data_IF_017081798306
#
_entry.id   IF_017081798306
#
_cell.length_a   1.000
_cell.length_b   1.000
_cell.length_c   1.000
_cell.angle_alpha   90.00
_cell.angle_beta   90.00
_cell.angle_gamma   90.00
#
_symmetry.space_group_name_H-M   'P 1'
#
loop_
_entity.id
_entity.type
_entity.pdbx_description
1 polymer ?
#
# COMPACT_ATOMS: atom_id res chain seq x y z
N UNK A 1 45.22 16.76 12.52
CA UNK A 1 44.59 17.74 13.63
C UNK A 1 43.62 16.98 14.33
N UNK A 2 43.14 17.83 15.80
CA UNK A 2 41.96 17.25 16.53
C UNK A 2 40.94 18.68 16.22
N UNK A 3 39.84 17.82 16.75
CA UNK A 3 38.40 18.19 16.21
C UNK A 3 38.75 19.78 17.27
N UNK A 4 38.49 20.89 16.86
CA UNK A 4 38.34 22.37 17.65
C UNK A 4 39.81 22.70 17.94
N UNK A 5 40.98 22.27 17.53
CA UNK A 5 42.64 22.89 17.21
C UNK A 5 42.55 23.83 16.11
N UNK A 6 41.45 24.66 15.73
CA UNK A 6 41.12 25.27 14.80
C UNK A 6 42.02 25.39 13.07
N UNK A 7 42.07 23.98 12.39
CA UNK A 7 42.41 23.51 11.75
C UNK A 7 41.19 23.14 10.95
N UNK A 8 41.12 23.59 9.66
CA UNK A 8 39.94 22.89 8.55
C UNK A 8 40.72 22.15 7.17
N UNK A 9 39.93 21.12 7.08
CA UNK A 9 40.17 20.47 5.75
C UNK A 9 40.21 21.68 4.77
N UNK A 10 41.22 21.94 4.25
CA UNK A 10 41.25 22.54 2.43
C UNK A 10 40.99 22.31 1.30
N UNK A 11 41.31 21.04 1.31
CA UNK A 11 41.09 19.75 -0.02
C UNK A 11 41.16 18.18 0.33
N UNK A 12 40.69 17.78 -0.81
CA UNK A 12 41.33 16.16 -0.79
C UNK A 12 41.18 15.61 -1.91
N UNK A 13 42.47 15.02 -1.96
CA UNK A 13 42.64 14.64 -3.04
C UNK A 13 42.84 12.93 -3.16
N UNK A 14 42.21 12.24 -4.26
CA UNK A 14 42.52 10.78 -4.23
C UNK A 14 43.06 10.45 -5.68
N UNK A 15 43.82 9.34 -5.68
CA UNK A 15 44.46 9.18 -6.56
C UNK A 15 43.79 8.46 -7.92
N UNK A 16 42.75 7.31 -7.43
CA UNK A 16 42.02 6.76 -8.45
C UNK A 16 40.60 6.64 -8.63
N UNK A 17 40.14 8.43 -8.51
CA UNK A 17 39.29 8.78 -8.73
C UNK A 17 37.97 8.51 -7.91
N UNK A 18 38.02 8.36 -5.86
CA UNK A 18 37.24 8.29 -5.29
C UNK A 18 37.01 9.37 -5.03
N UNK A 19 35.70 9.40 -4.41
CA UNK A 19 34.86 11.07 -3.98
C UNK A 19 35.16 10.97 -2.55
N UNK A 20 35.72 11.78 -1.56
CA UNK A 20 35.54 11.94 -0.61
C UNK A 20 35.45 13.10 0.03
N UNK A 21 34.41 13.69 0.87
CA UNK A 21 34.03 14.96 1.42
C UNK A 21 34.41 14.60 2.84
N UNK A 22 34.47 16.02 3.96
CA UNK A 22 34.48 16.54 5.00
C UNK A 22 33.91 17.14 5.64
N UNK A 23 33.05 16.27 6.50
CA UNK A 23 32.76 17.28 8.17
C UNK A 23 33.14 17.62 8.81
N UNK A 24 33.55 19.35 8.76
CA UNK A 24 34.52 20.09 9.68
C UNK A 24 33.87 20.77 11.23
N UNK A 25 32.07 20.40 11.00
CA UNK A 25 31.20 19.98 12.30
C UNK A 25 31.33 18.98 13.32
N UNK A 26 31.25 18.03 12.54
CA UNK A 26 31.31 17.08 13.04
C UNK A 26 32.85 16.15 12.80
N UNK A 27 33.60 16.90 12.11
CA UNK A 27 34.95 16.10 12.32
C UNK A 27 34.76 14.29 12.09
N UNK A 28 34.26 14.41 10.84
CA UNK A 28 34.34 12.91 9.84
C UNK A 28 34.62 12.87 8.38
N UNK A 29 35.54 12.23 8.06
CA UNK A 29 35.49 11.77 6.72
C UNK A 29 34.35 10.98 6.05
N UNK A 30 33.49 11.89 5.38
CA UNK A 30 32.45 10.94 4.49
C UNK A 30 33.07 10.50 2.99
N UNK A 31 32.69 8.97 2.86
CA UNK A 31 33.11 8.64 1.52
C UNK A 31 31.84 8.54 0.54
N UNK A 32 32.05 9.54 -0.69
CA UNK A 32 30.77 9.63 -1.40
C UNK A 32 31.02 8.40 -2.46
N UNK A 33 32.43 7.97 -2.97
CA UNK A 33 32.77 6.69 -3.35
C UNK A 33 33.79 6.22 -3.32
N UNK A 34 34.01 4.72 -3.66
CA UNK A 34 35.09 4.42 -3.57
C UNK A 34 34.95 3.05 -5.17
N UNK A 35 35.61 3.71 -6.07
CA UNK A 35 35.84 2.15 -7.39
C UNK A 35 36.62 1.41 -7.04
N UNK A 36 37.71 1.47 -6.46
CA UNK A 36 38.59 0.65 -6.12
C UNK A 36 39.60 0.86 -4.83
N UNK A 37 40.78 0.42 -4.42
CA UNK A 37 41.62 0.91 -2.97
C UNK A 37 42.05 2.14 -4.13
N UNK A 38 42.16 3.49 -2.86
CA UNK A 38 42.26 4.42 -2.96
C UNK A 38 43.51 5.08 -2.24
N UNK A 39 44.46 5.93 -2.72
CA UNK A 39 45.17 6.72 -1.25
C UNK A 39 44.91 8.12 -1.86
N UNK A 40 44.04 8.44 -0.55
CA UNK A 40 43.85 10.00 -0.11
C UNK A 40 44.59 10.95 0.42
N UNK A 41 45.10 12.13 0.07
CA UNK A 41 45.81 12.80 0.54
C UNK A 41 44.49 14.25 1.37
N UNK A 42 44.31 14.70 2.37
CA UNK A 42 43.61 15.48 3.45
C UNK A 42 44.17 16.77 3.40
N UNK A 43 44.22 17.87 3.17
CA UNK A 43 44.86 19.11 3.39
C UNK A 43 44.30 19.97 4.58
N UNK A 44 44.94 20.14 5.60
CA UNK A 44 44.42 20.62 6.69
C UNK A 44 45.11 22.37 6.85
N UNK A 45 44.12 23.18 6.88
CA UNK A 45 44.69 25.08 6.80
C UNK A 45 44.11 25.52 8.48
N UNK A 46 44.57 26.81 8.51
CA UNK A 46 44.60 27.51 9.99
C UNK A 46 44.29 29.07 9.21
N UNK A 47 42.78 29.41 9.10
CA UNK A 47 42.95 30.54 7.94
C UNK A 47 41.96 31.17 8.69
N UNK A 48 42.11 32.52 8.79
CA UNK A 48 40.69 33.32 8.95
C UNK A 48 39.81 33.43 7.62
N UNK A 49 38.49 33.75 8.15
CA UNK A 49 37.21 33.08 7.58
C UNK A 49 36.60 32.27 7.56
N UNK A 50 36.13 31.84 8.74
CA UNK A 50 34.99 30.43 8.72
C UNK A 50 33.85 30.79 8.37
N UNK A 51 33.32 30.44 6.91
CA UNK A 51 31.97 30.74 6.84
C UNK A 51 30.88 29.44 7.08
N UNK A 52 30.03 29.99 7.48
CA UNK A 52 28.82 28.83 7.93
C UNK A 52 27.60 28.90 6.48
N UNK A 53 27.49 27.69 5.44
CA UNK A 53 26.38 27.20 5.20
C UNK A 53 25.51 26.89 6.26
N UNK A 54 23.97 28.00 6.53
CA UNK A 54 23.32 27.26 6.64
C UNK A 54 22.18 26.38 5.60
N UNK A 55 21.50 25.45 5.66
CA UNK A 55 20.64 24.84 4.67
C UNK A 55 19.52 24.48 5.68
N UNK A 56 18.39 25.47 5.11
CA UNK A 56 16.18 25.23 5.67
C UNK A 56 15.93 25.01 5.08
N UNK A 57 15.82 23.21 5.19
CA UNK A 57 14.59 22.67 4.08
C UNK A 57 13.55 23.08 4.53
N UNK A 58 12.73 22.57 3.57
CA UNK A 58 11.17 23.08 3.62
C UNK A 58 10.44 21.72 4.40
N UNK A 59 11.06 20.94 4.38
CA UNK A 59 11.03 19.64 5.39
C UNK A 59 11.64 19.27 6.54
N UNK A 60 11.68 19.41 7.75
CA UNK A 60 12.18 19.03 8.78
C UNK A 60 12.57 17.96 8.92
N UNK A 61 14.08 17.63 9.22
CA UNK A 61 14.65 16.51 8.98
C UNK A 61 14.92 15.67 7.66
N UNK A 62 14.98 16.50 6.69
CA UNK A 62 15.15 15.46 5.45
C UNK A 62 16.31 15.72 4.88
N UNK A 63 17.06 16.65 5.47
CA UNK A 63 18.65 16.66 4.91
C UNK A 63 19.67 16.22 6.42
N UNK A 64 20.66 15.17 6.18
CA UNK A 64 21.74 15.01 6.42
C UNK A 64 22.11 16.21 7.87
N UNK A 65 22.10 17.46 6.84
CA UNK A 65 22.60 18.01 8.50
C UNK A 65 21.99 19.60 7.84
N UNK A 66 21.49 21.03 8.72
CA UNK A 66 21.00 22.14 8.36
C UNK A 66 22.15 23.23 8.58
N UNK A 67 23.32 23.05 8.65
CA UNK A 67 24.57 23.50 8.83
C UNK A 67 25.96 22.91 8.59
N UNK A 68 26.88 23.24 7.68
CA UNK A 68 28.21 22.76 7.41
C UNK A 68 28.97 24.25 7.51
N UNK A 69 30.07 24.37 8.33
CA UNK A 69 31.25 25.09 7.98
C UNK A 69 32.52 24.53 6.95
N UNK A 70 33.16 25.99 6.08
CA UNK A 70 34.37 25.49 5.59
C UNK A 70 34.93 26.74 5.21
N UNK A 71 35.90 26.72 4.60
CA UNK A 71 37.17 28.12 4.20
C UNK A 71 36.66 28.70 3.12
N UNK A 72 37.16 30.09 3.13
CA UNK A 72 36.90 31.08 2.05
C UNK A 72 37.32 30.41 0.59
N UNK A 73 36.36 30.31 0.16
CA UNK A 73 36.48 29.71 -2.02
C UNK A 73 36.44 28.00 -1.15
N UNK A 74 35.40 27.73 -0.46
CA UNK A 74 35.63 26.03 -0.14
C UNK A 74 34.10 25.87 -0.40
N UNK A 75 33.38 24.48 -0.42
CA UNK A 75 32.86 23.41 -0.90
C UNK A 75 32.38 22.90 0.56
N UNK A 76 30.80 23.08 0.69
CA UNK A 76 30.17 21.93 1.12
C UNK A 76 29.03 21.53 0.60
N UNK A 77 28.70 20.24 0.76
CA UNK A 77 28.38 18.97 0.34
C UNK A 77 26.62 18.99 1.28
N UNK A 78 25.28 18.92 1.25
CA UNK A 78 23.89 18.47 1.91
C UNK A 78 23.28 17.60 1.19
N UNK A 79 23.04 16.37 1.57
CA UNK A 79 22.05 15.39 1.21
C UNK A 79 21.14 15.26 1.63
N UNK A 80 19.95 14.24 0.75
CA UNK A 80 18.74 14.03 1.03
C UNK A 80 18.07 12.57 0.31
N UNK A 81 17.23 12.38 0.72
CA UNK A 81 16.54 11.11 -0.02
C UNK A 81 15.47 11.96 -0.77
N UNK A 82 14.93 12.90 -0.56
CA UNK A 82 13.56 13.47 -1.31
C UNK A 82 14.30 14.22 -2.58
N UNK A 83 13.46 14.18 -3.20
CA UNK A 83 13.77 15.09 -4.48
C UNK A 83 13.65 16.54 -4.46
N UNK A 84 14.50 17.38 -4.68
CA UNK A 84 15.11 18.96 -4.58
C UNK A 84 14.19 19.25 -5.55
N UNK A 85 13.06 20.13 -5.40
CA UNK A 85 12.28 20.91 -6.32
C UNK A 85 13.25 22.30 -6.69
N UNK A 86 13.64 22.71 -5.32
CA UNK A 86 14.08 24.31 -6.25
C UNK A 86 15.36 24.66 -4.90
N UNK A 87 16.35 25.09 -5.27
CA UNK A 87 17.31 25.89 -3.83
C UNK A 87 17.19 27.69 -4.03
N UNK A 88 17.41 28.29 -3.22
CA UNK A 88 17.29 29.99 -3.31
C UNK A 88 17.84 30.21 -2.22
N UNK A 89 18.58 31.69 -2.03
CA UNK A 89 19.54 32.53 -1.06
C UNK A 89 21.06 31.84 -1.56
N UNK A 90 21.30 30.69 -2.19
CA UNK A 90 22.71 30.69 -2.48
C UNK A 90 23.09 30.24 -3.79
N UNK A 91 24.43 30.40 -4.54
CA UNK A 91 24.86 29.47 -5.43
C UNK A 91 24.91 28.52 -5.34
N UNK A 92 24.51 27.26 -6.43
CA UNK A 92 24.11 25.88 -5.69
C UNK A 92 24.34 25.50 -7.15
N UNK A 93 24.87 24.00 -7.13
CA UNK A 93 24.55 23.33 -7.76
C UNK A 93 24.15 22.34 -7.26
N UNK A 94 22.32 21.47 -8.14
CA UNK A 94 21.94 20.39 -7.75
C UNK A 94 22.39 19.19 -8.30
N UNK A 95 22.65 18.01 -8.16
CA UNK A 95 22.64 16.60 -8.33
C UNK A 95 22.58 15.48 -7.57
N UNK A 96 21.58 14.99 -8.19
CA UNK A 96 20.68 12.97 -7.38
C UNK A 96 21.08 13.04 -5.78
N UNK A 97 19.90 14.05 -5.43
CA UNK A 97 19.92 13.87 -3.77
C UNK A 97 21.00 14.88 -2.82
N UNK A 98 21.57 15.53 -3.68
CA UNK A 98 22.73 16.66 -3.59
C UNK A 98 22.43 17.68 -3.59
N UNK A 99 22.93 19.15 -2.48
CA UNK A 99 22.96 20.36 -2.91
C UNK A 99 24.02 20.44 -2.70
N UNK A 100 24.84 20.98 -3.47
CA UNK A 100 26.16 21.42 -3.57
C UNK A 100 26.26 23.16 -3.88
N UNK A 101 27.39 23.38 -2.70
CA UNK A 101 27.47 25.08 -2.40
C UNK A 101 29.09 25.02 -2.65
N UNK A 102 29.40 25.80 -4.01
CA UNK A 102 30.93 26.14 -3.79
C UNK A 102 31.14 27.79 -3.97
N UNK A 103 32.30 27.52 -3.91
CA UNK A 103 33.66 29.43 -3.93
C UNK A 103 32.45 29.80 -2.51
N UNK A 104 32.41 29.37 -1.65
CA UNK A 104 31.98 30.36 0.05
C UNK A 104 32.71 31.09 0.23
N UNK A 105 32.55 32.65 0.01
CA UNK A 105 32.86 33.89 0.70
C UNK A 105 32.52 34.61 1.61
N UNK A 106 31.59 34.17 2.13
CA UNK A 106 30.59 34.56 3.23
C UNK A 106 29.36 33.86 3.90
N UNK A 107 29.06 34.34 5.17
CA UNK A 107 27.97 32.96 5.81
C UNK A 107 26.48 33.34 4.93
N UNK A 108 26.54 32.19 4.51
CA UNK A 108 25.04 32.28 3.14
C UNK A 108 24.04 31.18 4.15
N UNK A 109 22.68 31.26 3.79
CA UNK A 109 21.57 30.18 3.74
C UNK A 109 20.62 29.85 2.25
N UNK A 110 20.83 28.61 2.65
CA UNK A 110 20.69 27.94 1.45
C UNK A 110 19.08 27.99 1.45
N UNK A 111 17.46 27.77 0.71
CA UNK A 111 16.35 27.47 1.13
C UNK A 111 16.33 26.43 0.08
N UNK A 112 16.08 24.66 0.63
CA UNK A 112 15.82 23.85 -0.21
C UNK A 112 14.49 23.57 0.16
N UNK A 113 13.85 23.35 -0.92
CA UNK A 113 12.37 23.15 -1.30
C UNK A 113 12.22 21.95 -1.67
N UNK A 114 12.02 21.08 -0.84
CA UNK A 114 11.62 19.63 -1.49
C UNK A 114 10.67 19.04 -1.43
N UNK A 115 10.61 18.24 -2.44
CA UNK A 115 8.82 17.45 -2.99
C UNK A 115 8.95 16.08 -2.08
N UNK A 116 7.77 16.38 -1.61
CA UNK A 116 7.07 15.41 -0.50
C UNK A 116 7.05 14.19 -2.22
N UNK A 117 7.71 12.90 -2.23
CA UNK A 117 7.06 12.17 -3.33
C UNK A 117 5.43 11.82 -3.20
N UNK A 118 4.86 11.83 -3.95
CA UNK A 118 3.54 11.02 -4.40
C UNK A 118 3.88 9.12 -3.68
N UNK A 119 3.03 8.86 -3.39
CA UNK A 119 3.28 7.56 -2.76
C UNK A 119 2.80 6.79 -4.32
N UNK A 120 2.20 6.63 -5.05
CA UNK A 120 2.14 6.25 -6.60
C UNK A 120 3.45 6.65 -7.09
N UNK A 121 4.40 7.82 -6.77
CA UNK A 121 5.52 7.62 -7.70
C UNK A 121 6.98 6.43 -6.94
N UNK A 122 6.61 6.46 -5.07
CA UNK A 122 7.41 5.89 -4.53
C UNK A 122 7.34 4.47 -4.77
N UNK A 123 6.09 3.98 -5.29
CA UNK A 123 5.44 2.64 -5.56
C UNK A 123 6.40 2.19 -6.98
N UNK A 124 6.23 3.03 -8.12
CA UNK A 124 6.64 3.14 -9.29
C UNK A 124 8.71 2.76 -9.06
N UNK A 125 8.93 3.28 -8.14
CA UNK A 125 10.37 3.79 -8.28
C UNK A 125 11.17 2.43 -7.70
N UNK A 126 10.45 1.88 -6.31
CA UNK A 126 10.35 0.65 -5.76
C UNK A 126 10.61 -0.42 -6.19
N UNK A 127 9.72 -0.25 -7.21
CA UNK A 127 8.83 -1.73 -8.50
C UNK A 127 10.16 -2.21 -9.03
N UNK A 128 11.29 -1.42 -9.61
CA UNK A 128 11.72 -0.92 -10.67
C UNK A 128 13.21 -2.18 -9.84
N UNK A 129 13.46 -1.43 -8.81
CA UNK A 129 14.34 -2.86 -7.43
C UNK A 129 14.03 -4.12 -6.96
N UNK A 130 12.24 -4.33 -7.07
CA UNK A 130 11.66 -4.86 -5.84
C UNK A 130 12.04 -4.64 -4.65
N UNK A 131 12.00 -3.37 -4.44
CA UNK A 131 12.06 -2.53 -2.33
C UNK A 131 11.15 -2.93 -2.20
N UNK A 132 10.84 -3.40 -1.11
CA UNK A 132 9.62 -3.89 0.02
C UNK A 132 9.07 -4.73 -0.42
N UNK A 133 9.19 -5.01 -1.55
CA UNK A 133 8.27 -6.30 -2.24
C UNK A 133 7.75 -6.17 -3.34
N UNK A 134 7.82 -4.87 -3.64
CA UNK A 134 6.77 -4.20 -5.32
C UNK A 134 7.37 -5.00 -6.09
N UNK A 135 6.54 -5.38 -7.31
CA UNK A 135 6.26 -6.04 -8.02
C UNK A 135 4.98 -5.52 -9.29
N UNK A 136 5.48 -5.45 -10.36
CA UNK A 136 4.61 -4.76 -11.97
C UNK A 136 3.98 -6.09 -12.40
N UNK A 137 3.14 -6.65 -11.57
CA UNK A 137 2.17 -7.71 -12.37
C UNK A 137 0.74 -7.49 -12.22
N UNK A 138 0.40 -7.12 -13.37
CA UNK A 138 -0.90 -6.92 -13.96
C UNK A 138 -1.16 -5.62 -12.93
N UNK A 139 -0.42 -4.70 -12.76
CA UNK A 139 -0.44 -3.24 -11.57
C UNK A 139 0.66 -3.33 -10.38
N UNK A 140 0.87 -2.20 -9.62
CA UNK A 140 2.11 -2.34 -9.14
C UNK A 140 1.70 -2.84 -7.49
N UNK A 141 2.34 -3.92 -7.53
CA UNK A 141 1.74 -4.88 -6.23
C UNK A 141 2.85 -5.43 -4.81
N UNK A 142 2.52 -5.32 -3.53
CA UNK A 142 3.18 -5.59 -2.72
C UNK A 142 2.95 -7.18 -2.77
N UNK A 143 4.25 -7.93 -2.68
CA UNK A 143 3.95 -9.12 -2.22
C UNK A 143 5.20 -9.43 -1.08
N UNK A 144 4.72 -11.24 -0.74
CA UNK A 144 5.90 -11.58 0.22
C UNK A 144 5.13 -11.66 1.60
N UNK A 145 5.97 -12.48 2.59
CA UNK A 145 5.83 -12.40 4.13
C UNK A 145 5.22 -11.37 4.82
N UNK A 146 6.17 -10.24 4.50
CA UNK A 146 5.82 -8.89 4.94
C UNK A 146 6.35 -7.96 4.58
N UNK A 147 6.21 -7.08 3.22
CA UNK A 147 6.13 -5.89 2.59
C UNK A 147 6.04 -5.24 3.61
N UNK A 148 6.66 -3.56 3.09
CA UNK A 148 6.56 -2.79 3.99
C UNK A 148 5.70 -1.67 3.40
N UNK A 149 4.12 -2.28 3.38
CA UNK A 149 3.12 -1.75 3.13
C UNK A 149 2.71 -0.98 4.14
N UNK A 150 2.45 -0.43 5.41
CA UNK A 150 1.82 -0.02 6.10
C UNK A 150 1.39 1.39 6.12
N UNK A 151 0.36 1.92 6.16
CA UNK A 151 -0.46 3.48 6.17
C UNK A 151 -1.09 3.61 7.09
N UNK A 152 -1.01 5.14 7.54
CA UNK A 152 -2.28 5.48 8.20
C UNK A 152 -3.28 5.89 7.30
N UNK A 153 -4.34 5.46 7.78
CA UNK A 153 -5.54 5.80 7.10
C UNK A 153 -6.05 7.04 7.98
N UNK A 154 -6.38 8.52 7.92
CA UNK A 154 -7.19 9.40 8.48
C UNK A 154 -8.62 9.38 8.18
N UNK A 155 -9.13 8.81 9.58
CA UNK A 155 -10.52 9.05 9.85
C UNK A 155 -11.09 9.73 11.07
N UNK A 156 -11.89 11.00 10.46
CA UNK A 156 -12.28 11.82 10.88
C UNK A 156 -11.39 12.83 12.36
N UNK A 157 -9.93 12.66 11.39
CA UNK A 157 -8.89 13.31 12.50
C UNK A 157 -8.19 12.18 13.69
N UNK A 158 -8.36 10.88 13.29
CA UNK A 158 -8.00 9.79 14.48
C UNK A 158 -7.56 9.00 13.13
N UNK A 159 -6.05 8.34 13.26
CA UNK A 159 -5.35 7.45 12.75
C UNK A 159 -5.87 6.24 13.25
N UNK A 160 -6.06 5.69 11.49
CA UNK A 160 -6.18 3.86 11.75
C UNK A 160 -5.13 3.24 10.87
N UNK A 161 -4.64 1.95 11.21
CA UNK A 161 -3.69 1.46 10.59
C UNK A 161 -4.00 0.31 9.33
N UNK A 162 -3.73 0.91 8.16
CA UNK A 162 -4.09 -0.04 6.84
C UNK A 162 -2.62 -0.31 6.21
N UNK A 163 -3.14 -1.60 4.97
CA UNK A 163 -2.27 -2.15 4.35
C UNK A 163 -2.36 -1.89 2.93
N UNK A 164 -1.31 -1.50 2.33
CA UNK A 164 -1.46 -0.95 0.42
C UNK A 164 -1.45 -2.29 0.04
N UNK A 165 -2.15 -2.47 -0.93
CA UNK A 165 -2.56 -3.62 -1.49
C UNK A 165 -2.01 -3.33 -2.99
N UNK A 166 -1.29 -2.01 -3.39
CA UNK A 166 -0.75 -1.82 -4.77
C UNK A 166 -1.56 -0.53 -5.41
N UNK A 167 -0.83 -0.30 -6.88
CA UNK A 167 -1.47 0.92 -7.43
C UNK A 167 -1.93 0.32 -8.59
N UNK A 168 -2.66 0.85 -9.12
CA UNK A 168 -3.77 0.67 -10.09
C UNK A 168 -4.25 1.05 -11.23
N UNK A 169 -4.68 1.21 -12.26
CA UNK A 169 -5.51 1.93 -13.03
C UNK A 169 -7.00 1.86 -12.93
N UNK A 170 -7.60 2.12 -11.96
CA UNK A 170 -8.96 1.81 -11.22
C UNK A 170 -9.43 2.82 -11.23
N UNK A 171 -9.14 4.21 -11.06
CA UNK A 171 -10.00 4.86 -10.72
C UNK A 171 -11.38 4.85 -11.85
N UNK A 172 -12.07 5.72 -11.10
CA UNK A 172 -13.43 6.33 -11.93
C UNK A 172 -13.65 6.72 -12.89
N UNK A 173 -12.73 7.24 -13.96
CA UNK A 173 -12.26 7.52 -14.92
C UNK A 173 -11.09 7.02 -15.61
N UNK A 174 -10.19 6.04 -15.02
CA UNK A 174 -9.39 5.03 -15.60
C UNK A 174 -7.62 5.83 -15.13
N UNK A 175 -8.09 6.46 -14.24
CA UNK A 175 -6.74 7.11 -13.21
C UNK A 175 -6.09 6.45 -12.14
N UNK A 176 -4.50 6.18 -11.89
CA UNK A 176 -4.11 5.25 -11.23
C UNK A 176 -5.10 5.36 -9.83
N UNK A 177 -5.19 4.87 -9.08
CA UNK A 177 -5.58 4.53 -7.51
C UNK A 177 -5.00 3.85 -6.57
N UNK A 178 -4.25 3.90 -5.83
CA UNK A 178 -3.80 3.17 -4.48
C UNK A 178 -4.91 2.45 -3.73
N UNK A 179 -5.03 1.04 -4.00
CA UNK A 179 -5.86 0.65 -2.96
C UNK A 179 -5.28 0.31 -1.77
N UNK A 180 -6.10 0.13 -0.54
CA UNK A 180 -5.52 -0.33 0.42
C UNK A 180 -6.65 -0.96 1.36
N UNK A 181 -5.98 -1.73 2.30
CA UNK A 181 -6.96 -2.92 3.02
C UNK A 181 -6.85 -2.34 4.41
N UNK A 182 -7.78 -2.44 5.25
CA UNK A 182 -7.50 -2.19 6.74
C UNK A 182 -6.68 -3.74 7.26
N UNK A 183 -5.88 -3.60 8.13
CA UNK A 183 -5.39 -4.04 8.81
C UNK A 183 -6.53 -4.79 9.75
N UNK A 184 -5.63 -6.59 9.68
CA UNK A 184 -7.05 -7.40 10.62
C UNK A 184 -8.16 -7.72 9.70
N UNK A 185 -8.93 -8.31 10.73
CA UNK A 185 -10.02 -8.81 9.62
C UNK A 185 -11.13 -8.49 10.49
N UNK A 186 -12.20 -8.02 9.59
CA UNK A 186 -13.41 -7.85 10.14
C UNK A 186 -14.57 -9.05 10.17
N UNK A 187 -15.22 -9.44 11.26
CA UNK A 187 -15.60 -10.50 11.94
C UNK A 187 -17.60 -10.14 11.83
N UNK A 188 -17.11 -8.96 11.75
CA UNK A 188 -18.92 -8.69 11.81
C UNK A 188 -18.65 -6.73 11.71
N UNK A 189 -19.98 -6.49 10.83
CA UNK A 189 -20.27 -4.84 10.48
C UNK A 189 -21.71 -4.53 11.32
N UNK A 190 -21.39 -4.39 12.74
CA UNK A 190 -22.67 -4.67 13.29
C UNK A 190 -23.46 -3.31 13.20
N UNK A 191 -24.86 -3.94 12.86
CA UNK A 191 -26.54 -2.64 13.34
C UNK A 191 -26.39 -2.35 14.51
N UNK A 192 -26.02 -1.47 15.22
CA UNK A 192 -26.11 -1.08 16.61
C UNK A 192 -27.54 -0.77 16.98
N UNK A 193 -28.48 -0.98 15.79
CA UNK A 193 -30.08 -0.73 15.91
C UNK A 193 -30.77 -0.60 17.86
N UNK A 194 -30.81 0.54 18.07
CA UNK A 194 -31.24 0.59 19.75
C UNK A 194 -33.05 0.46 19.58
N UNK A 195 -33.07 -0.63 19.72
CA UNK A 195 -34.11 -1.52 19.31
C UNK A 195 -34.80 -2.24 20.59
N UNK A 196 -35.56 -2.35 21.06
CA UNK A 196 -36.15 -3.08 22.31
C UNK A 196 -37.21 -3.45 21.57
N UNK A 197 -37.11 -5.09 21.38
CA UNK A 197 -37.98 -5.93 21.70
C UNK A 197 -38.19 -6.99 20.68
N UNK A 198 -37.89 -8.10 21.44
CA UNK A 198 -37.77 -9.91 20.91
C UNK A 198 -39.50 -10.51 20.92
N UNK A 199 -39.77 -10.46 19.87
CA UNK A 199 -40.31 -11.78 19.56
C UNK A 199 -41.05 -11.75 17.92
N UNK A 200 -41.47 -13.31 17.71
CA UNK A 200 -41.94 -13.94 16.72
C UNK A 200 -43.60 -13.54 16.50
N UNK A 201 -43.42 -12.64 15.41
CA UNK A 201 -44.98 -12.94 14.56
C UNK A 201 -45.04 -11.69 13.57
N UNK A 202 -44.79 -12.70 12.60
CA UNK A 202 -45.67 -12.37 11.43
C UNK A 202 -44.79 -10.96 10.59
N UNK A 203 -44.20 -10.62 10.29
CA UNK A 203 -43.64 -10.38 9.24
C UNK A 203 -42.52 -11.14 8.19
N UNK A 204 -42.77 -11.30 7.04
CA UNK A 204 -42.78 -10.76 6.11
C UNK A 204 -41.53 -9.22 6.49
N UNK A 205 -40.46 -9.36 6.62
CA UNK A 205 -39.46 -8.93 7.06
C UNK A 205 -37.91 -9.71 6.30
N UNK A 206 -38.63 -11.19 5.01
CA UNK A 206 -38.29 -12.21 5.11
C UNK A 206 -36.66 -11.60 4.10
N UNK A 207 -36.30 -10.96 3.62
CA UNK A 207 -35.36 -10.73 2.32
C UNK A 207 -34.85 -9.43 2.26
N UNK A 208 -34.27 -8.49 3.52
CA UNK A 208 -34.35 -7.21 3.23
C UNK A 208 -32.37 -7.33 3.05
N UNK A 209 -31.70 -8.17 2.28
CA UNK A 209 -30.22 -8.30 1.93
C UNK A 209 -29.26 -8.80 2.76
N UNK A 210 -28.88 -9.84 2.61
CA UNK A 210 -27.89 -10.79 3.31
C UNK A 210 -26.76 -9.96 3.57
N UNK A 211 -25.93 -10.46 4.25
CA UNK A 211 -25.48 -11.34 4.73
C UNK A 211 -25.26 -12.33 5.95
N UNK A 212 -26.41 -11.77 6.60
CA UNK A 212 -26.71 -12.08 8.62
C UNK A 212 -27.89 -12.69 8.64
N UNK A 213 -27.59 -13.21 10.28
CA UNK A 213 -28.64 -14.03 11.40
C UNK A 213 -28.07 -13.59 12.82
N UNK A 214 -29.25 -13.91 13.71
CA UNK A 214 -28.58 -14.10 15.55
C UNK A 214 -28.54 -14.71 16.26
N UNK A 215 -28.25 -15.81 17.18
CA UNK A 215 -27.94 -16.71 18.13
C UNK A 215 -28.84 -16.12 19.04
N UNK A 216 -30.10 -17.16 19.71
CA UNK A 216 -30.81 -16.97 20.66
C UNK A 216 -30.68 -17.14 21.74
N UNK A 217 -29.04 -17.98 22.31
CA UNK A 217 -28.29 -18.14 22.99
C UNK A 217 -27.36 -16.89 23.97
N UNK A 218 -27.00 -16.30 22.98
CA UNK A 218 -25.82 -15.24 23.32
C UNK A 218 -26.29 -13.82 22.85
N UNK A 219 -27.43 -13.51 22.65
CA UNK A 219 -28.12 -12.34 22.53
C UNK A 219 -27.14 -11.20 21.59
N UNK A 220 -26.62 -12.08 20.68
CA UNK A 220 -25.60 -11.04 19.36
C UNK A 220 -26.06 -11.06 18.34
N UNK A 221 -26.18 -9.82 17.11
CA UNK A 221 -26.95 -10.10 15.50
C UNK A 221 -25.32 -10.01 14.98
N UNK A 222 -25.81 -11.37 14.18
CA UNK A 222 -24.44 -11.65 13.31
C UNK A 222 -24.50 -11.02 11.71
N UNK A 223 -23.64 -10.69 10.94
CA UNK A 223 -23.47 -11.04 9.37
C UNK A 223 -23.16 -12.79 8.89
N UNK A 224 -24.75 -13.74 8.91
CA UNK A 224 -25.01 -14.75 8.33
C UNK A 224 -26.04 -15.71 8.59
N UNK A 225 -27.10 -16.04 7.78
CA UNK A 225 -27.90 -17.06 7.83
C UNK A 225 -28.21 -18.40 7.60
N UNK A 226 -28.83 -19.30 8.30
CA UNK A 226 -28.17 -20.61 8.15
C UNK A 226 -29.21 -21.30 6.91
N UNK A 227 -30.25 -20.74 5.88
CA UNK A 227 -30.54 -21.83 5.10
C UNK A 227 -30.29 -21.40 3.41
N UNK A 228 -30.58 -21.86 2.22
CA UNK A 228 -30.28 -21.75 1.30
C UNK A 228 -31.83 -20.69 0.84
N UNK A 229 -30.93 -18.97 0.92
CA UNK A 229 -31.65 -18.43 -0.07
C UNK A 229 -32.20 -18.55 -1.63
N UNK A 230 -33.43 -18.53 -1.69
CA UNK A 230 -33.81 -18.84 -3.59
C UNK A 230 -33.85 -17.65 -3.77
N UNK A 231 -34.17 -16.58 -3.04
CA UNK A 231 -34.41 -15.24 -3.44
C UNK A 231 -33.26 -13.25 -3.32
N UNK A 232 -31.75 -14.30 -2.44
CA UNK A 232 -30.96 -13.34 -2.33
C UNK A 232 -30.27 -12.51 -3.49
N UNK A 233 -29.89 -11.28 -3.38
CA UNK A 233 -28.89 -10.26 -4.44
C UNK A 233 -27.72 -10.81 -3.77
N UNK A 234 -27.17 -10.87 -4.92
CA UNK A 234 -25.63 -11.34 -4.97
C UNK A 234 -24.71 -10.57 -5.90
N UNK A 235 -25.88 -9.19 -6.47
CA UNK A 235 -25.03 -8.21 -7.04
C UNK A 235 -23.98 -7.10 -5.56
N UNK A 236 -22.84 -6.78 -5.81
CA UNK A 236 -21.96 -6.16 -5.05
C UNK A 236 -22.76 -4.66 -4.45
N UNK A 237 -23.34 -3.90 -5.37
CA UNK A 237 -23.99 -3.13 -4.89
C UNK A 237 -25.30 -2.89 -4.60
N UNK A 238 -25.58 -3.91 -4.27
CA UNK A 238 -26.78 -4.44 -3.46
C UNK A 238 -27.15 -5.28 -2.37
N UNK A 239 -25.73 -5.51 -2.14
CA UNK A 239 -25.37 -6.33 -0.74
C UNK A 239 -25.85 -5.96 0.60
N UNK A 240 -26.06 -6.30 1.76
CA UNK A 240 -25.90 -5.84 3.05
C UNK A 240 -24.56 -5.17 3.59
N UNK A 241 -23.53 -6.54 3.52
CA UNK A 241 -22.32 -5.80 3.66
C UNK A 241 -21.49 -4.71 2.96
N UNK A 242 -22.21 -4.52 1.44
CA UNK A 242 -21.99 -3.05 0.89
C UNK A 242 -22.79 -1.99 1.39
N UNK A 243 -23.46 -2.26 1.65
CA UNK A 243 -24.36 -1.27 2.54
C UNK A 243 -24.16 -0.64 3.96
N UNK A 244 -23.82 -1.34 4.52
CA UNK A 244 -22.59 -1.66 5.73
C UNK A 244 -21.53 -0.84 5.98
N UNK A 245 -20.62 -1.31 5.02
CA UNK A 245 -19.59 -1.02 4.42
C UNK A 245 -19.50 0.47 3.81
N UNK A 246 -20.51 0.88 3.14
CA UNK A 246 -20.21 1.77 2.48
C UNK A 246 -20.78 3.54 3.25
N UNK A 247 -21.31 2.52 4.39
CA UNK A 247 -22.20 3.86 5.37
C UNK A 247 -20.99 3.84 6.36
N UNK A 248 -19.69 3.16 6.58
CA UNK A 248 -19.22 3.06 8.13
C UNK A 248 -17.80 3.76 6.79
N UNK A 249 -17.61 3.58 5.82
CA UNK A 249 -16.17 3.61 5.23
C UNK A 249 -16.63 4.63 4.22
N UNK A 250 -17.05 5.54 4.59
CA UNK A 250 -17.33 6.82 3.72
C UNK A 250 -16.17 7.99 3.66
N UNK A 251 -16.54 8.04 2.03
CA UNK A 251 -15.18 8.99 1.64
C UNK A 251 -15.18 10.40 2.04
N UNK A 252 -16.27 11.17 2.95
CA UNK A 252 -16.17 11.86 3.72
C UNK A 252 -15.45 12.35 4.73
N UNK A 253 -15.20 10.83 5.35
CA UNK A 253 -14.82 10.66 6.71
C UNK A 253 -12.73 10.47 6.69
N UNK A 254 -12.97 9.56 5.20
CA UNK A 254 -11.47 9.41 5.18
C UNK A 254 -10.77 9.90 4.14
N UNK A 255 -10.15 10.80 4.79
CA UNK A 255 -8.58 11.89 4.08
C UNK A 255 -8.28 10.88 2.85
N UNK A 256 -8.23 11.76 1.67
CA UNK A 256 -7.90 11.60 0.65
C UNK A 256 -8.13 10.24 -0.19
N UNK A 257 -9.27 9.74 -0.15
CA UNK A 257 -10.01 8.63 -0.53
C UNK A 257 -10.68 8.95 -1.89
N UNK A 258 -11.02 8.28 -2.59
CA UNK A 258 -12.03 8.50 -3.96
C UNK A 258 -12.85 7.04 -3.99
N UNK A 259 -13.31 7.34 -4.76
CA UNK A 259 -14.47 5.77 -5.67
C UNK A 259 -13.34 5.16 -6.49
N UNK A 260 -13.26 4.00 -7.01
CA UNK A 260 -13.03 3.07 -7.63
C UNK A 260 -13.60 2.18 -8.36
N UNK A 261 -13.47 1.46 -9.31
CA UNK A 261 -14.21 0.89 -10.20
C UNK A 261 -13.70 -0.50 -9.54
N UNK A 262 -14.90 -1.79 -9.06
CA UNK A 262 -14.47 -2.86 -8.43
C UNK A 262 -15.75 -4.02 -9.96
N UNK A 263 -14.01 -4.99 -10.17
CA UNK A 263 -14.41 -6.06 -11.07
C UNK A 263 -15.59 -7.21 -10.68
N UNK A 264 -16.51 -7.62 -11.02
CA UNK A 264 -17.22 -8.56 -10.33
C UNK A 264 -17.16 -9.38 -11.42
N UNK A 265 -16.55 -9.08 -11.89
CA UNK A 265 -16.26 -11.04 -12.84
C UNK A 265 -16.41 -12.39 -11.61
N UNK A 266 -16.88 -13.35 -12.06
CA UNK A 266 -16.98 -14.53 -11.15
C UNK A 266 -16.50 -15.78 -13.12
N UNK A 267 -16.27 -16.94 -12.29
CA UNK A 267 -16.26 -18.34 -13.03
C UNK A 267 -17.20 -19.66 -12.70
N UNK A 268 -17.12 -20.20 -12.94
CA UNK A 268 -17.86 -21.61 -12.92
C UNK A 268 -17.20 -22.60 -12.19
N UNK A 269 -16.14 -22.84 -12.91
CA UNK A 269 -14.69 -23.47 -12.85
C UNK A 269 -13.57 -22.84 -12.76
N UNK A 270 -13.08 -22.65 -11.47
CA UNK A 270 -11.62 -22.21 -11.69
C UNK A 270 -10.42 -23.31 -10.90
N UNK A 271 -10.70 -24.32 -11.11
CA UNK A 271 -9.60 -25.79 -11.00
C UNK A 271 -8.64 -25.34 -11.59
N UNK A 272 -8.15 -24.63 -12.60
CA UNK A 272 -7.13 -24.91 -13.61
C UNK A 272 -6.58 -23.36 -13.20
N UNK A 273 -7.09 -22.25 -13.02
CA UNK A 273 -6.94 -20.70 -12.67
C UNK A 273 -5.50 -20.34 -11.92
N UNK A 274 -4.47 -19.83 -12.41
CA UNK A 274 -3.47 -19.04 -11.87
C UNK A 274 -3.85 -17.59 -11.54
N UNK A 275 -2.83 -17.03 -11.34
CA UNK A 275 -3.33 -15.66 -11.00
C UNK A 275 -3.38 -14.97 -11.77
N UNK A 276 -2.91 -15.01 -13.04
CA UNK A 276 -3.23 -14.19 -14.25
C UNK A 276 -4.49 -14.54 -14.69
N UNK A 277 -5.11 -16.26 -14.82
CA UNK A 277 -6.61 -16.27 -14.94
C UNK A 277 -8.06 -15.73 -14.62
N UNK A 278 -7.40 -15.27 -13.01
CA UNK A 278 -8.06 -14.96 -11.87
C UNK A 278 -8.37 -13.35 -11.93
N UNK A 279 -7.12 -12.64 -12.73
CA UNK A 279 -7.35 -10.88 -12.33
C UNK A 279 -8.48 -10.97 -13.93
N UNK A 280 -7.92 -11.86 -14.90
CA UNK A 280 -8.59 -11.63 -16.56
C UNK A 280 -9.83 -11.94 -16.12
N UNK A 281 -10.37 -12.96 -15.07
CA UNK A 281 -11.81 -13.68 -14.98
C UNK A 281 -12.52 -12.37 -13.91
N UNK A 282 -12.08 -11.53 -13.10
CA UNK A 282 -12.62 -10.29 -12.38
C UNK A 282 -13.18 -9.46 -13.53
N UNK A 283 -11.98 -8.91 -14.60
CA UNK A 283 -12.41 -7.70 -15.28
C UNK A 283 -12.84 -8.72 -16.89
N UNK A 284 -13.69 -9.77 -16.76
CA UNK A 284 -13.94 -10.38 -17.90
C UNK A 284 -13.17 -10.21 -19.33
N UNK A 285 -11.67 -10.04 -19.03
CA UNK A 285 -10.68 -10.62 -20.16
C UNK A 285 -10.49 -11.97 -20.43
N UNK A 286 -9.62 -11.87 -21.86
CA UNK A 286 -9.53 -13.73 -22.33
C UNK A 286 -10.58 -14.31 -21.98
N UNK A 287 -12.05 -14.51 -21.82
CA UNK A 287 -12.63 -15.17 -21.98
C UNK A 287 -12.34 -16.12 -20.60
N UNK A 288 -12.25 -15.65 -19.78
CA UNK A 288 -12.16 -16.35 -18.07
C UNK A 288 -13.23 -15.45 -17.34
N UNK A 289 -13.66 -14.77 -17.86
CA UNK A 289 -14.69 -14.16 -16.53
C UNK A 289 -16.45 -14.26 -17.19
N UNK A 290 -17.50 -14.68 -16.23
CA UNK A 290 -18.66 -14.54 -16.82
C UNK A 290 -19.24 -13.47 -15.37
N UNK A 291 -20.24 -12.92 -15.83
CA UNK A 291 -21.11 -12.04 -14.58
C UNK A 291 -21.80 -13.07 -13.44
N UNK A 292 -22.14 -13.04 -12.36
CA UNK A 292 -22.55 -13.33 -11.52
C UNK A 292 -24.19 -13.69 -11.95
N UNK A 293 -24.67 -14.80 -11.13
CA UNK A 293 -26.03 -15.14 -11.90
C UNK A 293 -27.30 -14.08 -11.59
N UNK A 294 -27.08 -13.24 -9.82
CA UNK A 294 -28.29 -12.57 -10.18
C UNK A 294 -27.88 -11.64 -10.88
N UNK A 295 -26.34 -10.41 -11.02
CA UNK A 295 -26.54 -9.73 -12.48
C UNK A 295 -26.58 -10.22 -13.66
N UNK A 296 -26.40 -11.24 -13.92
CA UNK A 296 -27.58 -11.51 -15.20
C UNK A 296 -28.71 -11.61 -15.89
N UNK A 297 -28.99 -12.20 -14.43
CA UNK A 297 -30.76 -12.31 -14.24
C UNK A 297 -31.30 -11.34 -14.45
N UNK A 298 -30.84 -10.56 -12.96
CA UNK A 298 -31.53 -8.93 -12.24
C UNK A 298 -30.71 -7.61 -12.91
N UNK A 299 -30.11 -7.35 -13.25
CA UNK A 299 -29.13 -6.79 -13.02
C UNK A 299 -27.76 -6.37 -14.57
N UNK A 300 -28.74 -6.69 -16.11
CA UNK A 300 -28.16 -6.51 -17.11
C UNK A 300 -26.77 -7.03 -17.21
N UNK A 301 -26.39 -8.03 -16.57
CA UNK A 301 -25.35 -8.51 -16.68
C UNK A 301 -24.06 -7.30 -16.32
N UNK A 302 -24.21 -6.96 -15.20
CA UNK A 302 -23.53 -5.86 -15.03
C UNK A 302 -22.14 -6.71 -14.23
N UNK A 303 -20.90 -6.19 -14.59
CA UNK A 303 -19.79 -6.34 -14.02
C UNK A 303 -19.19 -5.39 -13.60
N UNK A 304 -19.10 -4.14 -13.77
CA UNK A 304 -18.48 -3.47 -13.15
C UNK A 304 -18.81 -2.01 -11.97
N UNK A 305 -18.85 -1.77 -10.79
CA UNK A 305 -18.86 -0.92 -10.22
C UNK A 305 -18.21 0.02 -9.60
N UNK A 306 -18.93 1.06 -9.63
CA UNK A 306 -17.88 2.44 -8.81
C UNK A 306 -18.48 2.78 -7.54
N UNK A 307 -17.31 2.61 -6.48
CA UNK A 307 -18.00 2.88 -5.24
C UNK A 307 -17.01 2.87 -4.16
N UNK A 308 -17.05 3.52 -3.01
CA UNK A 308 -15.74 3.81 -1.71
C UNK A 308 -15.05 2.63 -1.24
N UNK A 309 -15.76 1.76 -1.55
CA UNK A 309 -15.51 0.33 -0.51
C UNK A 309 -15.57 -1.22 -0.82
N UNK A 310 -14.45 -2.09 -0.76
CA UNK A 310 -14.84 -3.59 -1.81
C UNK A 310 -14.39 -4.43 -1.13
N UNK A 311 -14.34 -5.59 -1.44
CA UNK A 311 -12.99 -6.54 -0.86
C UNK A 311 -11.85 -6.61 -1.43
N UNK A 312 -11.09 -7.54 -1.22
CA UNK A 312 -9.84 -7.90 -1.74
C UNK A 312 -10.30 -9.18 -3.32
N UNK A 313 -9.57 -9.30 -4.13
CA UNK A 313 -9.50 -10.02 -5.26
C UNK A 313 -9.09 -11.53 -5.02
N UNK A 314 -9.89 -12.06 -5.80
CA UNK A 314 -9.03 -13.72 -5.64
C UNK A 314 -7.42 -13.24 -6.40
N UNK A 315 -7.09 -12.29 -7.41
CA UNK A 315 -5.97 -12.43 -7.89
C UNK A 315 -5.23 -11.31 -6.90
N UNK A 316 -5.91 -10.72 -5.86
CA UNK A 316 -4.84 -9.94 -4.86
C UNK A 316 -4.47 -10.85 -4.11
N UNK A 317 -4.92 -11.91 -3.93
CA UNK A 317 -4.43 -12.74 -3.12
C UNK A 317 -3.27 -13.82 -3.75
N UNK A 318 -3.58 -14.22 -5.24
CA UNK A 318 -2.80 -15.05 -6.11
C UNK A 318 -1.13 -14.28 -6.37
N UNK A 319 -1.11 -12.54 -6.00
CA UNK A 319 0.05 -11.66 -6.21
C UNK A 319 0.99 -11.61 -4.42
N UNK A 320 -0.07 -11.90 -3.50
CA UNK A 320 0.10 -11.38 -2.58
C UNK A 320 1.62 -12.16 -1.89
N UNK A 321 2.03 -13.26 -2.86
CA UNK A 321 3.06 -13.85 -2.45
C UNK A 321 4.67 -13.80 -3.76
N UNK A 322 6.04 -14.24 -2.95
CA UNK A 322 6.76 -13.60 -4.13
C UNK A 322 6.71 -15.13 -5.39
N UNK A 323 7.06 -14.78 -6.54
CA UNK A 323 7.13 -15.75 -7.20
C UNK A 323 8.13 -16.53 -7.07
N UNK A 324 8.90 -16.39 -6.32
CA UNK A 324 10.21 -17.03 -6.22
C UNK A 324 9.87 -18.23 -5.12
N UNK A 325 8.31 -17.82 -4.12
CA UNK A 325 8.33 -19.06 -3.39
C UNK A 325 7.10 -19.52 -4.01
N UNK A 326 6.20 -18.94 -5.24
CA UNK A 326 5.23 -19.62 -5.66
C UNK A 326 5.15 -18.76 -6.82
N UNK A 327 5.42 -19.91 -7.59
CA UNK A 327 5.61 -19.92 -8.94
C UNK A 327 4.46 -19.23 -9.92
N UNK A 328 4.14 -18.68 -10.57
CA UNK A 328 2.87 -17.94 -11.51
C UNK A 328 1.76 -19.20 -11.80
N UNK A 329 2.47 -20.11 -12.12
CA UNK A 329 2.16 -20.98 -12.85
C UNK A 329 1.65 -22.05 -12.10
N UNK A 330 1.31 -22.06 -10.60
CA UNK A 330 0.79 -23.15 -10.35
C UNK A 330 -0.79 -22.32 -10.08
N UNK A 331 -1.85 -23.16 -10.11
CA UNK A 331 -2.60 -23.02 -9.97
C UNK A 331 -3.48 -22.50 -8.08
N UNK A 332 -4.23 -22.27 -7.78
CA UNK A 332 -4.91 -21.14 -6.69
C UNK A 332 -5.54 -22.31 -6.06
N UNK A 333 -6.25 -22.75 -6.79
CA UNK A 333 -7.51 -23.78 -6.46
C UNK A 333 -6.79 -25.38 -5.30
N UNK A 334 -7.35 -26.21 -4.86
CA UNK A 334 -7.16 -27.32 -4.28
C UNK A 334 -6.29 -27.72 -5.07
N UNK A 335 -5.22 -28.61 -4.61
CA UNK A 335 -3.92 -29.55 -5.13
C UNK A 335 -2.87 -28.31 -5.73
N UNK A 336 -2.84 -27.06 -5.40
CA UNK A 336 -2.08 -26.30 -5.59
C UNK A 336 -1.69 -25.48 -4.43
N UNK A 337 -2.22 -24.07 -4.06
CA UNK A 337 -1.68 -23.74 -2.97
C UNK A 337 -1.58 -24.27 -1.52
N UNK A 338 -2.45 -25.01 -1.51
CA UNK A 338 -2.79 -26.13 -0.50
C UNK A 338 -1.28 -26.86 -0.39
N UNK A 339 -0.86 -27.38 -1.24
CA UNK A 339 0.07 -28.62 -1.94
C UNK A 339 1.66 -27.83 -1.67
N UNK A 340 1.83 -26.42 -1.88
CA UNK A 340 3.28 -26.21 -1.60
C UNK A 340 2.73 -24.85 -0.36
N UNK A 341 3.13 -25.36 0.41
CA UNK A 341 3.36 -24.54 1.75
C UNK A 341 3.51 -23.00 1.70
N UNK A 342 4.30 -22.60 0.90
CA UNK A 342 5.54 -21.49 1.02
C UNK A 342 4.09 -20.50 0.12
N UNK A 343 3.31 -21.16 -0.67
CA UNK A 343 2.08 -20.34 -1.44
C UNK A 343 1.21 -18.96 -0.73
N UNK A 344 1.20 -20.09 0.52
CA UNK A 344 0.10 -18.96 1.65
C UNK A 344 0.72 -18.62 3.02
N UNK A 345 2.18 -19.47 3.60
CA UNK A 345 2.79 -19.21 4.19
C UNK A 345 3.81 -17.36 4.27
N UNK A 346 4.07 -17.79 3.28
CA UNK A 346 4.59 -16.19 2.83
C UNK A 346 3.66 -15.10 2.16
N UNK A 347 2.32 -15.63 2.05
CA UNK A 347 1.59 -14.38 1.41
C UNK A 347 0.91 -13.56 2.37
N UNK A 348 1.34 -12.62 2.32
CA UNK A 348 0.96 -11.51 3.41
C UNK A 348 -1.10 -11.14 3.33
N UNK A 349 -1.44 -11.41 2.88
CA UNK A 349 -3.31 -11.56 2.28
C UNK A 349 -4.06 -12.67 3.09
N UNK A 350 -2.96 -13.91 3.26
CA UNK A 350 -3.64 -14.72 4.23
C UNK A 350 -3.75 -15.07 6.19
N UNK A 351 -5.02 -15.33 5.79
CA UNK A 351 -5.14 -15.15 7.20
C UNK A 351 -4.93 -15.89 8.48
N UNK A 352 -4.06 -17.28 8.38
CA UNK A 352 -3.74 -17.57 8.71
C UNK A 352 -4.23 -19.53 8.85
N UNK A 353 -4.07 -20.36 9.42
CA UNK A 353 -4.89 -21.45 9.68
C UNK A 353 -5.66 -21.89 10.15
N UNK A 354 -6.63 -20.53 10.51
CA UNK A 354 -7.67 -20.65 11.77
C UNK A 354 -8.84 -20.34 10.76
N UNK A 355 -8.61 -19.63 10.08
CA UNK A 355 -10.26 -19.46 9.16
C UNK A 355 -10.51 -18.50 8.38
N UNK A 356 -10.89 -19.13 7.27
CA UNK A 356 -11.56 -18.63 5.90
C UNK A 356 -11.50 -17.30 5.91
N UNK A 357 -11.02 -16.52 4.70
CA UNK A 357 -11.56 -14.79 4.01
C UNK A 357 -12.60 -15.01 3.08
N UNK A 358 -13.20 -13.91 3.09
CA UNK A 358 -14.42 -13.03 1.99
C UNK A 358 -13.92 -12.74 0.86
N UNK A 359 -13.85 -13.05 -0.35
CA UNK A 359 -13.66 -12.14 -1.55
C UNK A 359 -14.49 -11.86 -2.25
N UNK A 360 -14.45 -10.44 -2.88
CA UNK A 360 -15.12 -9.91 -3.60
C UNK A 360 -16.12 -10.45 -5.04
N UNK A 361 -15.26 -11.53 -5.64
CA UNK A 361 -15.87 -12.52 -6.93
C UNK A 361 -17.20 -13.64 -6.31
N UNK A 362 -18.11 -13.34 -7.50
CA UNK A 362 -19.54 -13.98 -7.40
C UNK A 362 -18.62 -15.62 -8.05
N UNK A 363 -19.70 -16.33 -7.40
CA UNK A 363 -19.61 -17.54 -8.23
C UNK A 363 -20.97 -17.35 -9.23
N UNK A 364 -20.78 -17.78 -10.52
CA UNK A 364 -21.85 -17.57 -11.47
C UNK A 364 -23.04 -18.91 -11.98
N UNK A 365 -22.57 -19.86 -11.09
CA UNK A 365 -23.67 -20.96 -11.24
C UNK A 365 -24.13 -21.69 -10.40
N UNK A 366 -23.95 -20.99 -9.27
CA UNK A 366 -24.56 -21.42 -7.65
C UNK A 366 -24.81 -20.00 -7.00
N UNK A 367 -26.29 -19.36 -7.27
CA UNK A 367 -26.87 -18.34 -6.99
C UNK A 367 -26.45 -17.91 -5.16
N UNK A 368 -25.90 -19.05 -4.54
CA UNK A 368 -25.28 -19.36 -3.13
C UNK A 368 -24.18 -19.00 -2.65
N UNK A 369 -23.07 -18.39 -3.61
CA UNK A 369 -21.94 -18.57 -3.23
C UNK A 369 -20.94 -17.31 -4.09
N UNK A 370 -19.96 -17.19 -3.51
CA UNK A 370 -18.77 -16.41 -3.74
C UNK A 370 -17.61 -16.80 -3.32
N UNK A 371 -16.59 -16.30 -3.77
CA UNK A 371 -14.90 -16.60 -3.40
C UNK A 371 -14.42 -16.50 -2.31
N UNK A 372 -13.75 -17.65 -1.69
CA UNK A 372 -13.07 -17.25 -0.39
C UNK A 372 -11.71 -18.03 -0.49
N UNK A 373 -10.60 -17.52 0.70
CA UNK A 373 -9.25 -18.16 0.51
C UNK A 373 -9.48 -19.49 1.82
N UNK A 374 -9.65 -20.25 1.74
CA UNK A 374 -9.99 -21.06 2.53
C UNK A 374 -9.10 -21.30 3.77
N UNK A 375 -9.29 -21.96 4.86
CA UNK A 375 -7.99 -21.92 6.07
C UNK A 375 -6.88 -22.62 5.65
N UNK A 376 -6.62 -23.67 4.79
CA UNK A 376 -5.72 -23.92 4.28
C UNK A 376 -4.76 -23.50 3.42
N UNK A 377 -5.18 -22.15 3.17
CA UNK A 377 -4.47 -21.58 1.99
C UNK A 377 -5.14 -21.49 0.09
N UNK A 378 -5.55 -22.61 -0.12
CA UNK A 378 -6.46 -22.15 -1.19
C UNK A 378 -7.47 -21.69 -1.41
N UNK A 379 -8.12 -21.36 -2.84
CA UNK A 379 -9.04 -20.72 -2.92
C UNK A 379 -10.30 -21.76 -3.53
N UNK A 380 -11.45 -20.96 -2.55
CA UNK A 380 -12.55 -21.74 -2.59
C UNK A 380 -13.68 -20.88 -2.92
N UNK A 381 -14.28 -21.53 -4.65
CA UNK A 381 -15.89 -20.38 -5.40
C UNK A 381 -16.97 -21.01 -5.06
N UNK A 382 -17.00 -21.78 -4.10
CA UNK A 382 -18.12 -22.41 -3.37
C UNK A 382 -18.87 -21.94 -1.83
N UNK A 383 -18.23 -21.05 -1.52
CA UNK A 383 -18.88 -20.28 0.14
C UNK A 383 -20.03 -19.97 -0.16
N UNK A 384 -21.22 -20.42 0.31
CA UNK A 384 -21.98 -19.39 0.93
C UNK A 384 -22.28 -18.55 1.57
N UNK A 385 -22.40 -17.01 0.63
CA UNK A 385 -22.67 -15.88 1.23
C UNK A 385 -23.75 -15.96 2.52
N UNK A 386 -24.50 -17.10 2.78
CA UNK A 386 -24.68 -17.05 4.21
C UNK A 386 -24.15 -17.65 5.27
N UNK A 387 -22.95 -17.32 5.11
CA UNK A 387 -21.67 -17.64 6.30
C UNK A 387 -21.10 -16.54 6.09
N UNK A 388 -20.90 -16.44 8.10
CA UNK A 388 -20.59 -15.09 8.82
C UNK A 388 -19.01 -15.68 8.30
N UNK A 389 -17.91 -14.73 8.01
CA UNK A 389 -16.61 -15.22 7.99
C UNK A 389 -16.24 -13.79 7.76
N UNK A 390 -15.10 -13.92 8.20
CA UNK A 390 -13.74 -12.51 8.19
C UNK A 390 -13.61 -12.16 6.84
N UNK A 391 -13.53 -10.37 7.14
CA UNK A 391 -13.46 -9.69 5.33
C UNK A 391 -12.47 -8.84 5.83
N UNK A 392 -11.65 -8.65 4.83
CA UNK A 392 -10.89 -6.93 5.21
C UNK A 392 -11.50 -5.96 3.80
N UNK A 393 -12.14 -4.58 4.45
CA UNK A 393 -12.77 -3.58 3.50
C UNK A 393 -11.10 -2.88 2.74
N UNK A 394 -11.74 -2.74 1.58
CA UNK A 394 -10.94 -2.21 0.59
C UNK A 394 -11.59 -0.67 0.18
N UNK A 395 -10.43 0.28 0.33
CA UNK A 395 -10.90 1.88 -0.25
C UNK A 395 -9.61 1.81 -1.73
N UNK A 396 -9.89 3.29 -1.79
CA UNK A 396 -9.09 3.66 -2.60
C UNK A 396 -8.27 5.23 -2.32
N UNK A 397 -7.63 5.30 -2.57
CA UNK A 397 -6.66 6.55 -1.64
C UNK A 397 -6.13 7.41 -3.49
N UNK A 398 -6.33 8.61 -3.63
CA UNK A 398 -5.87 9.05 -5.03
C UNK A 398 -4.35 8.59 -5.27
N UNK A 399 -3.81 8.86 -6.12
CA UNK A 399 -2.59 8.49 -6.94
C UNK A 399 -1.67 9.98 -6.70
N UNK A 400 -1.40 10.61 -5.86
CA UNK A 400 -1.27 12.10 -6.21
C UNK A 400 -1.23 12.11 -4.44
N UNK A 401 -1.05 11.22 -3.53
CA UNK A 401 -1.03 11.53 -1.99
C UNK A 401 0.27 11.55 -1.82
N UNK A 402 0.41 12.62 -1.15
CA UNK A 402 2.21 12.80 -0.19
C UNK A 402 2.08 12.33 1.04
N UNK A 403 3.08 11.53 1.28
CA UNK A 403 3.53 10.88 2.00
C UNK A 403 4.69 11.29 2.73
N UNK A 404 4.96 11.27 4.17
CA UNK A 404 6.21 10.59 5.01
C UNK A 404 6.22 8.93 5.43
N UNK A 405 7.20 8.44 6.00
CA UNK A 405 7.53 7.36 6.32
C UNK A 405 8.40 5.99 5.64
N UNK A 406 8.52 5.22 6.12
CA UNK A 406 9.07 4.19 5.34
C UNK A 406 7.62 2.74 4.67
N UNK A 407 6.87 3.21 5.25
CA UNK A 407 6.02 2.05 5.27
C UNK A 407 6.26 0.45 6.08
N UNK A 408 7.04 1.04 6.46
CA UNK A 408 7.18 -0.44 7.59
C UNK A 408 6.17 -0.21 8.92
N UNK A 409 6.12 -1.38 9.34
CA UNK A 409 5.19 -1.43 10.91
C UNK A 409 5.32 -0.46 11.41
N UNK A 410 6.24 -0.07 11.89
CA UNK A 410 7.07 0.65 13.33
C UNK A 410 7.13 2.19 12.97
N UNK A 411 7.39 2.44 11.15
CA UNK A 411 7.03 3.74 10.63
C UNK A 411 6.27 3.49 9.29
N UNK A 412 4.95 3.53 9.59
CA UNK A 412 3.87 3.11 8.51
C UNK A 412 3.85 4.32 7.44
N UNK A 413 3.17 4.67 6.39
CA UNK A 413 3.59 6.05 5.35
C UNK A 413 2.35 6.96 6.00
N UNK A 414 2.52 8.24 6.25
CA UNK A 414 1.91 9.08 6.99
C UNK A 414 1.39 10.03 5.99
N UNK A 415 0.25 9.90 5.67
CA UNK A 415 -0.47 11.43 4.24
C UNK A 415 -0.31 12.75 5.12
N UNK A 416 0.72 13.41 4.25
CA UNK A 416 0.40 15.30 4.82
C UNK A 416 -1.08 16.02 3.85
#
# INVERSE_FOLDING_TARGET
>A
PTKGSGYKVKSITCKSGSILSWDNDNWLLEVEKLESEDLCNIDFTTGTGSYTVTAVPSIAGSLDSTSKTTTENGQVTFYTDLAIDSVSGCTNEISDGKVIVKNVTSNTTCNINLKFPTLATLIKEKSITHEDGIYEENGYRYEGSDPNNYIYMVNNGSNELWRIIGLFPDGENGEDVIRVRKVGYETAAYDNGNHTTAYFNNTSKTNNKLLAYSDAISNKNYIAAPDICTRCVKHWPKTTLYTTLSSTYTLANYKNTVNYKMYLGGAHDISSYKSQDLYDMERMLNNKGTAGTSSSTSYNSTTIFTGSVGLMYPSDYGYAVLSSDCARTIKIYYGGYDNTAACHNNNWLYQGSNSWQWLISPNPSFDGNAFSVNATGPLDSYKSVSFSGPFSPVMALKSDVKVTGSGTKTDPYVME
#
